data_IF_322732570617
#
_entry.id   IF_322732570617
#
_cell.length_a   1.000
_cell.length_b   1.000
_cell.length_c   1.000
_cell.angle_alpha   90.00
_cell.angle_beta   90.00
_cell.angle_gamma   90.00
#
_symmetry.space_group_name_H-M   'P 1'
#
loop_
_entity.id
_entity.type
_entity.pdbx_description
1 polymer ?
#
# COMPACT_ATOMS: atom_id res chain seq x y z
N UNK A 1 27.96 -2.49 -16.33
CA UNK A 1 26.72 -2.11 -16.15
C UNK A 1 26.94 -0.69 -16.15
N UNK A 2 26.08 -0.28 -16.59
CA UNK A 2 26.02 1.58 -16.76
C UNK A 2 24.79 1.41 -15.86
N UNK A 3 25.40 2.84 -14.79
CA UNK A 3 24.45 3.30 -13.55
C UNK A 3 23.52 3.96 -14.47
N UNK A 4 22.22 3.31 -14.24
CA UNK A 4 21.17 4.03 -14.82
C UNK A 4 21.29 5.37 -14.32
N UNK A 5 21.31 6.71 -15.06
CA UNK A 5 21.73 7.98 -14.47
C UNK A 5 19.98 8.37 -14.95
N UNK A 6 19.66 9.32 -13.66
CA UNK A 6 18.62 9.44 -13.82
C UNK A 6 18.16 10.57 -14.48
N UNK A 7 17.32 11.11 -15.34
CA UNK A 7 17.19 11.78 -16.33
C UNK A 7 17.36 13.24 -16.26
N UNK A 8 17.91 13.87 -14.55
CA UNK A 8 18.12 14.68 -14.15
C UNK A 8 19.48 14.94 -13.78
N UNK A 9 20.68 13.80 -14.06
CA UNK A 9 22.00 13.56 -14.07
C UNK A 9 22.77 13.87 -12.29
N UNK A 10 21.64 13.79 -11.69
CA UNK A 10 22.10 13.40 -9.78
C UNK A 10 22.40 12.18 -10.10
N UNK A 11 22.86 11.69 -9.68
CA UNK A 11 23.26 9.57 -9.19
C UNK A 11 22.13 9.62 -8.52
N UNK A 12 21.24 8.47 -9.06
CA UNK A 12 20.28 8.01 -8.63
C UNK A 12 20.91 6.72 -7.78
N UNK A 13 20.78 6.85 -6.13
CA UNK A 13 21.87 5.87 -5.63
C UNK A 13 20.49 4.65 -5.46
N UNK A 14 20.14 4.69 -6.09
CA UNK A 14 19.46 3.20 -6.66
C UNK A 14 18.31 3.04 -8.13
N UNK A 15 19.56 3.00 -8.87
CA UNK A 15 19.14 2.58 -10.68
C UNK A 15 17.94 1.93 -10.48
N UNK A 16 17.91 1.06 -9.54
CA UNK A 16 17.03 -0.91 -9.52
C UNK A 16 15.62 0.01 -9.23
N UNK A 17 15.32 0.80 -8.38
CA UNK A 17 13.77 0.90 -7.61
C UNK A 17 13.10 1.32 -9.08
N UNK A 18 12.11 0.32 -9.23
CA UNK A 18 10.90 0.46 -9.87
C UNK A 18 9.97 2.03 -10.33
N UNK A 19 9.70 2.74 -9.02
CA UNK A 19 9.27 4.26 -8.80
C UNK A 19 10.42 4.83 -7.92
N UNK A 20 10.88 5.69 -8.79
CA UNK A 20 12.19 6.64 -8.44
C UNK A 20 11.20 8.56 -8.67
N UNK A 21 11.94 8.89 -7.17
CA UNK A 21 11.31 10.49 -7.02
C UNK A 21 11.87 11.33 -8.12
N UNK A 22 13.07 11.24 -8.50
CA UNK A 22 13.73 12.07 -9.63
C UNK A 22 13.10 11.62 -11.09
N UNK A 23 12.63 10.73 -11.75
CA UNK A 23 12.13 10.24 -12.88
C UNK A 23 10.21 10.37 -12.69
N UNK A 24 9.99 11.62 -13.19
CA UNK A 24 8.17 11.79 -13.03
C UNK A 24 7.84 10.73 -13.49
N UNK A 25 8.06 10.28 -15.09
CA UNK A 25 7.31 8.92 -15.36
C UNK A 25 7.56 7.65 -14.79
N UNK A 26 8.36 7.18 -14.05
CA UNK A 26 8.16 6.62 -12.72
C UNK A 26 6.78 6.59 -11.95
N UNK A 27 6.90 8.06 -11.36
CA UNK A 27 5.96 8.02 -10.21
C UNK A 27 4.53 8.04 -10.99
N UNK A 28 4.38 9.04 -11.99
CA UNK A 28 3.03 8.88 -13.11
C UNK A 28 2.61 7.06 -13.11
N UNK A 29 3.26 6.70 -13.99
CA UNK A 29 2.79 5.15 -14.23
C UNK A 29 4.02 3.82 -13.69
N UNK A 30 4.77 4.09 -13.07
CA UNK A 30 4.99 3.27 -12.48
C UNK A 30 4.66 1.93 -11.06
N UNK A 31 4.52 1.01 -11.26
CA UNK A 31 4.04 0.15 -10.54
C UNK A 31 5.52 -0.62 -9.85
N UNK A 32 5.02 -0.89 -8.55
CA UNK A 32 6.26 -1.80 -7.83
C UNK A 32 5.44 -2.32 -6.56
N UNK A 33 6.23 -4.02 -6.48
CA UNK A 33 6.07 -4.80 -5.75
C UNK A 33 6.31 -5.02 -4.68
N UNK A 34 6.20 -5.81 -3.84
CA UNK A 34 6.23 -5.58 -2.24
C UNK A 34 8.15 -6.03 -2.09
N UNK A 35 8.07 -7.06 -2.59
CA UNK A 35 9.45 -7.80 -2.81
C UNK A 35 10.28 -6.35 -3.96
N UNK A 36 10.41 -5.98 -4.60
CA UNK A 36 11.20 -4.73 -5.23
C UNK A 36 12.13 -3.78 -4.86
N UNK A 37 13.19 -3.34 -5.12
CA UNK A 37 13.86 -2.56 -4.44
C UNK A 37 13.30 -1.09 -4.32
N UNK A 38 13.24 -0.41 -3.20
CA UNK A 38 13.15 1.11 -2.81
C UNK A 38 13.82 1.68 -3.04
N UNK A 39 14.21 3.65 -3.32
CA UNK A 39 14.83 4.22 -3.42
C UNK A 39 15.56 4.60 -2.07
N UNK A 40 16.60 4.58 -2.25
CA UNK A 40 17.61 4.64 -0.71
C UNK A 40 18.00 5.67 -0.65
N UNK A 41 17.71 7.24 -1.50
CA UNK A 41 18.08 8.32 -1.36
C UNK A 41 18.12 8.97 -0.04
N UNK A 42 18.54 9.81 0.79
CA UNK A 42 18.14 10.44 2.00
C UNK A 42 17.19 11.70 2.00
N UNK A 43 17.64 12.33 0.57
CA UNK A 43 16.87 13.13 -0.17
C UNK A 43 15.64 13.05 0.12
N UNK A 44 14.87 12.04 -0.42
CA UNK A 44 13.78 11.43 -0.65
C UNK A 44 13.22 10.39 0.32
N UNK A 45 13.83 9.86 1.39
CA UNK A 45 13.16 9.33 2.15
C UNK A 45 11.62 9.37 3.27
N UNK A 46 11.69 11.12 3.21
CA UNK A 46 10.78 11.74 3.85
C UNK A 46 9.33 11.88 3.04
N UNK A 47 8.73 11.47 1.91
CA UNK A 47 8.18 11.75 1.03
C UNK A 47 7.07 10.34 1.47
N UNK A 48 5.63 10.51 1.71
CA UNK A 48 4.59 9.85 2.11
C UNK A 48 4.90 8.24 1.69
N UNK A 49 4.90 8.21 0.19
CA UNK A 49 4.86 7.17 -0.17
C UNK A 49 5.98 6.35 0.13
N UNK A 50 7.29 7.03 -0.27
CA UNK A 50 8.97 6.45 0.11
C UNK A 50 8.65 5.46 1.72
N UNK A 51 8.00 6.13 2.60
CA UNK A 51 7.88 5.83 4.11
C UNK A 51 6.89 4.67 3.54
N UNK A 52 5.98 4.80 2.99
CA UNK A 52 5.31 3.20 2.74
C UNK A 52 5.25 2.63 1.82
N UNK A 53 5.94 2.45 1.50
CA UNK A 53 7.22 1.50 0.37
C UNK A 53 8.11 0.62 1.38
N UNK A 54 8.61 1.38 2.28
CA UNK A 54 9.44 0.99 3.10
C UNK A 54 8.56 0.03 4.42
N UNK A 55 7.67 0.67 4.94
CA UNK A 55 7.11 -0.03 5.78
C UNK A 55 6.58 -1.07 4.94
N UNK A 56 5.50 -1.55 4.00
CA UNK A 56 5.11 -2.84 3.11
C UNK A 56 6.54 -3.55 2.96
N UNK A 57 7.75 -3.01 2.19
CA UNK A 57 8.80 -4.28 2.58
C UNK A 57 9.30 -4.87 3.81
N UNK A 58 9.21 -3.70 4.63
CA UNK A 58 8.81 -4.36 5.95
C UNK A 58 8.47 -5.67 6.52
N UNK A 59 7.01 -5.95 5.64
CA UNK A 59 6.33 -6.99 6.01
C UNK A 59 6.47 -8.40 5.23
N UNK A 60 7.33 -8.43 4.25
CA UNK A 60 8.03 -9.13 3.71
C UNK A 60 6.52 -10.17 2.61
N UNK A 61 5.88 -9.06 2.36
CA UNK A 61 5.00 -9.49 0.84
C UNK A 61 5.46 -10.74 0.34
N UNK A 62 4.42 -11.26 -0.13
CA UNK A 62 4.94 -12.15 -1.40
C UNK A 62 4.69 -11.33 -2.75
N UNK A 63 5.65 -12.67 -3.93
CA UNK A 63 5.26 -11.18 -5.40
C UNK A 63 3.43 -11.84 -5.89
N UNK A 64 3.00 -12.62 -4.95
CA UNK A 64 1.32 -12.62 -5.38
C UNK A 64 0.56 -11.86 -4.54
N UNK A 65 1.19 -11.10 -3.49
CA UNK A 65 -0.02 -9.94 -2.99
C UNK A 65 -0.28 -8.97 -4.21
N UNK A 66 0.85 -8.64 -4.89
CA UNK A 66 0.29 -7.78 -5.82
C UNK A 66 0.93 -6.28 -5.91
N UNK A 67 0.80 -5.60 -6.43
CA UNK A 67 1.39 -4.53 -6.87
C UNK A 67 0.92 -3.20 -6.30
N UNK A 68 2.16 -1.92 -6.16
CA UNK A 68 1.40 -0.60 -5.88
C UNK A 68 1.74 0.44 -6.60
N UNK A 69 0.96 1.66 -7.01
CA UNK A 69 0.97 2.78 -7.54
C UNK A 69 1.78 3.86 -6.63
N UNK A 70 2.12 5.23 -7.27
CA UNK A 70 1.91 5.83 -6.35
C UNK A 70 0.95 6.54 -5.81
N UNK A 71 0.07 6.61 -6.70
CA UNK A 71 -1.29 6.98 -6.01
C UNK A 71 -1.99 6.52 -4.87
N UNK A 72 -1.82 4.76 -5.34
CA UNK A 72 -2.22 3.98 -4.17
C UNK A 72 -1.68 4.03 -2.73
N UNK A 73 -0.52 4.04 -3.19
CA UNK A 73 0.45 4.65 -1.61
C UNK A 73 -0.19 5.59 -1.20
N UNK A 74 -0.13 6.88 -1.72
CA UNK A 74 -0.82 8.59 -1.41
C UNK A 74 -2.30 7.92 -0.94
N UNK A 75 -2.74 7.62 -1.39
CA UNK A 75 -4.54 6.70 -0.73
C UNK A 75 -4.35 6.37 0.05
N UNK A 76 -3.26 5.57 0.90
CA UNK A 76 -3.42 4.47 2.02
C UNK A 76 -2.88 5.15 3.56
N UNK A 77 -3.58 4.96 4.21
CA UNK A 77 -3.31 5.50 5.79
C UNK A 77 -1.94 4.45 6.06
N UNK A 78 -1.03 5.02 6.88
CA UNK A 78 -0.40 4.62 7.33
C UNK A 78 -0.42 3.77 8.40
N UNK A 79 -1.57 3.44 9.64
CA UNK A 79 -1.86 2.76 9.73
C UNK A 79 -2.69 1.74 9.44
N UNK A 80 -2.73 1.57 7.88
CA UNK A 80 -4.00 0.40 7.48
C UNK A 80 -2.64 -0.60 6.84
N UNK A 81 -1.65 -0.31 6.94
CA UNK A 81 -0.10 -1.19 6.50
C UNK A 81 -0.16 -2.11 7.45
N UNK A 82 -0.22 -2.97 7.32
CA UNK A 82 -0.34 -4.19 8.15
C UNK A 82 0.37 -5.92 7.01
N UNK A 83 0.70 -6.99 7.58
CA UNK A 83 0.58 -8.17 7.04
C UNK A 83 -0.60 -8.58 6.10
N UNK A 84 -1.91 -7.69 6.48
CA UNK A 84 -2.75 -8.60 5.41
C UNK A 84 -3.10 -7.25 3.54
N UNK A 85 -2.39 -6.58 4.31
CA UNK A 85 -1.99 -5.68 2.95
C UNK A 85 -2.13 -6.27 1.92
N UNK A 86 -2.40 -6.13 1.05
CA UNK A 86 -2.48 -6.98 -0.22
C UNK A 86 -2.40 -5.58 -1.29
N UNK A 87 -1.58 -5.81 -2.56
CA UNK A 87 -1.62 -4.90 -3.62
C UNK A 87 -2.42 -5.26 -4.69
N UNK A 88 -2.47 -4.36 -5.17
CA UNK A 88 -3.76 -4.38 -7.06
C UNK A 88 -3.51 -5.69 -7.72
N UNK A 89 -4.34 -6.87 -7.96
CA UNK A 89 -4.23 -8.02 -8.59
C UNK A 89 -3.75 -7.53 -9.82
N UNK A 90 -2.61 -7.89 -11.17
CA UNK A 90 -2.77 -7.53 -12.25
C UNK A 90 -3.60 -8.12 -13.12
N UNK A 91 -3.83 -9.32 -12.53
CA UNK A 91 -4.62 -10.14 -13.73
C UNK A 91 -6.21 -9.28 -14.18
N UNK A 92 -6.41 -8.54 -13.26
CA UNK A 92 -8.11 -8.18 -13.53
C UNK A 92 -8.13 -6.55 -14.56
N UNK A 93 -9.30 -6.35 -14.95
CA UNK A 93 -9.57 -5.39 -15.31
C UNK A 93 -9.66 -4.34 -14.39
N UNK A 94 -8.98 -3.08 -14.85
CA UNK A 94 -8.52 -1.89 -14.01
C UNK A 94 -8.68 -2.29 -12.35
N UNK A 95 -7.14 -2.50 -12.08
CA UNK A 95 -7.30 -3.32 -10.72
C UNK A 95 -6.60 -1.96 -9.66
N UNK A 96 -5.82 -1.09 -10.49
CA UNK A 96 -5.86 0.68 -9.27
C UNK A 96 -7.35 0.74 -8.73
N UNK A 97 -8.15 0.89 -9.95
CA UNK A 97 -9.47 1.56 -9.46
C UNK A 97 -10.75 0.46 -8.34
N UNK A 98 -10.17 -0.71 -8.63
CA UNK A 98 -11.30 -1.81 -8.17
C UNK A 98 -10.17 -1.61 -6.28
N UNK A 99 -8.37 -1.31 -7.10
CA UNK A 99 -7.87 -1.67 -5.29
C UNK A 99 -8.50 -0.02 -4.38
N UNK A 100 -8.41 1.07 -5.50
CA UNK A 100 -8.85 2.39 -4.70
C UNK A 100 -10.79 2.56 -4.10
N UNK A 101 -11.05 1.59 -4.61
CA UNK A 101 -12.82 1.61 -4.59
C UNK A 101 -12.34 1.27 -2.64
N UNK A 102 -11.88 -0.88 -2.66
CA UNK A 102 -11.86 -1.41 -1.77
C UNK A 102 -10.82 -0.34 -0.52
N UNK A 103 -10.12 0.16 -0.84
CA UNK A 103 -8.57 0.17 0.08
C UNK A 103 -9.08 2.02 0.37
N UNK A 104 -9.57 2.84 -0.42
CA UNK A 104 -9.70 4.33 -0.67
C UNK A 104 -10.58 4.66 -0.01
N UNK A 105 -11.91 4.52 0.06
CA UNK A 105 -13.84 4.47 0.47
C UNK A 105 -13.11 4.40 2.59
N UNK A 106 -12.23 3.77 2.79
CA UNK A 106 -11.79 3.50 4.18
C UNK A 106 -11.20 4.55 4.44
N UNK A 107 -11.14 5.60 4.04
CA UNK A 107 -10.57 6.90 4.31
C UNK A 107 -11.88 7.81 4.56
N UNK A 108 -12.76 7.77 3.48
CA UNK A 108 -14.00 8.56 3.68
C UNK A 108 -15.06 8.77 4.92
N UNK A 109 -14.67 7.32 5.95
CA UNK A 109 -15.61 6.82 6.90
C UNK A 109 -14.34 7.52 8.19
N UNK A 110 -15.32 8.66 8.50
CA UNK A 110 -14.48 9.19 9.67
C UNK A 110 -14.69 8.48 10.83
N UNK A 111 -13.80 8.81 12.40
CA UNK A 111 -13.99 8.24 13.39
C UNK A 111 -15.54 8.22 13.73
N UNK A 112 -16.00 8.51 13.72
CA UNK A 112 -17.76 9.01 14.00
C UNK A 112 -18.40 7.11 13.58
N UNK A 113 -18.36 7.50 12.10
CA UNK A 113 -18.54 6.35 11.27
C UNK A 113 -18.29 5.01 12.20
N UNK A 114 -16.98 4.48 11.93
CA UNK A 114 -15.70 3.75 12.70
C UNK A 114 -16.44 2.93 13.95
N UNK A 115 -16.67 4.29 14.62
CA UNK A 115 -17.19 4.29 15.92
C UNK A 115 -18.61 3.29 16.04
N UNK A 116 -19.10 4.20 15.21
CA UNK A 116 -20.50 3.64 14.69
C UNK A 116 -20.88 2.40 14.56
N UNK A 117 -20.10 1.58 13.42
CA UNK A 117 -19.95 0.51 13.37
C UNK A 117 -19.18 -0.44 14.08
N UNK A 118 -18.80 -0.49 15.12
CA UNK A 118 -18.59 -0.92 15.92
C UNK A 118 -19.33 -1.10 16.93
N UNK A 119 -20.04 -0.14 17.63
CA UNK A 119 -21.65 -0.11 18.29
C UNK A 119 -22.90 -0.91 17.75
N UNK A 120 -22.57 -0.48 16.60
CA UNK A 120 -23.67 -1.84 15.62
C UNK A 120 -23.17 -3.02 15.65
N UNK A 121 -22.46 -3.60 15.74
CA UNK A 121 -22.29 -4.70 16.17
C UNK A 121 -22.66 -5.64 16.86
N UNK A 122 -23.57 -6.70 16.17
CA UNK A 122 -25.00 -7.51 17.62
C UNK A 122 -23.55 -7.92 18.34
N UNK A 123 -24.13 -7.94 19.52
CA UNK A 123 -23.26 -8.49 20.84
C UNK A 123 -23.96 -10.13 20.67
N UNK A 124 -23.19 -10.90 20.67
CA UNK A 124 -23.04 -12.17 21.03
C UNK A 124 -23.77 -12.42 21.52
N UNK A 125 -25.24 -13.47 21.27
CA UNK A 125 -26.38 -14.03 21.97
C UNK A 125 -25.78 -14.71 22.86
N UNK A 126 -25.94 -15.20 24.24
CA UNK A 126 -25.45 -16.21 24.69
C UNK A 126 -26.28 -17.13 24.16
N UNK A 127 -25.34 -18.01 23.82
CA UNK A 127 -25.70 -19.67 23.38
C UNK A 127 -26.59 -20.10 25.01
N UNK A 128 -27.55 -20.71 25.24
CA UNK A 128 -28.44 -20.72 26.19
C UNK A 128 -28.17 -22.24 25.75
N UNK A 129 -27.19 -22.88 26.61
CA UNK A 129 -27.33 -24.64 26.65
C UNK A 129 -28.36 -25.13 27.04
N UNK A 130 -28.62 -26.00 26.75
CA UNK A 130 -30.23 -26.76 27.03
C UNK A 130 -29.62 -27.82 28.02
N UNK A 131 -30.16 -27.31 29.08
CA UNK A 131 -30.47 -28.17 30.47
C UNK A 131 -30.98 -29.26 29.97
N UNK A 132 -29.98 -30.49 29.77
CA UNK A 132 -30.39 -32.06 29.72
C UNK A 132 -31.04 -32.52 30.92
N UNK A 133 -32.28 -33.25 31.22
CA UNK A 133 -32.96 -34.03 31.83
C UNK A 133 -32.19 -35.33 32.31
#
# INVERSE_FOLDING_TARGET
>A
MSPKLCNLFEPCESPEAPICPLLQESVAHGIWYGNEPICRSKKFQNLSWVKKQRKIASLKLAEDDGYFTVRMLNSLHQAAITKRLVGANPNITDPEAEWLSKFGQKQAMTTSERVALRAARPTPTPTTLPLFD
#
